data_IF_765833419759
#
_entry.id   IF_765833419759
#
_cell.length_a   1.000
_cell.length_b   1.000
_cell.length_c   1.000
_cell.angle_alpha   90.00
_cell.angle_beta   90.00
_cell.angle_gamma   90.00
#
_symmetry.space_group_name_H-M   'P 1'
#
loop_
_entity.id
_entity.type
_entity.pdbx_description
1 polymer ?
#
# COMPACT_ATOMS: atom_id res chain seq x y z
N UNK A 1 33.97 26.47 -0.68
CA UNK A 1 32.61 27.35 0.14
C UNK A 1 31.17 27.37 -0.68
N UNK A 2 30.55 26.62 -0.46
CA UNK A 2 29.31 26.92 -1.54
C UNK A 2 28.03 27.50 -0.40
N UNK A 3 27.23 27.70 -1.08
CA UNK A 3 25.86 28.42 -0.84
C UNK A 3 24.87 27.93 -0.26
N UNK A 4 24.87 27.68 1.17
CA UNK A 4 23.35 26.87 1.49
C UNK A 4 22.88 27.32 2.58
N UNK A 5 22.44 28.68 2.64
CA UNK A 5 22.01 29.53 3.50
C UNK A 5 20.90 30.52 3.05
N UNK A 6 20.33 30.19 1.84
CA UNK A 6 18.96 31.03 1.27
C UNK A 6 17.70 30.43 1.51
N UNK A 7 18.01 29.00 1.68
CA UNK A 7 16.23 28.31 1.84
C UNK A 7 15.62 27.97 3.08
N UNK A 8 15.80 28.54 3.74
CA UNK A 8 15.28 28.36 5.16
C UNK A 8 14.69 29.10 5.75
N UNK A 9 14.93 30.68 4.84
CA UNK A 9 14.00 31.80 5.28
C UNK A 9 12.47 32.14 4.35
N UNK A 10 12.48 31.34 3.27
CA UNK A 10 11.47 31.57 2.23
C UNK A 10 10.22 30.58 2.96
N UNK A 11 10.83 29.13 3.31
CA UNK A 11 9.67 28.08 4.34
C UNK A 11 9.20 29.07 5.02
N UNK A 12 9.58 29.60 6.22
CA UNK A 12 8.91 30.02 7.58
C UNK A 12 8.10 31.02 7.13
N UNK A 13 7.84 31.73 5.72
CA UNK A 13 6.78 32.59 5.73
C UNK A 13 5.44 32.32 4.76
N UNK A 14 6.13 30.96 3.77
CA UNK A 14 4.90 30.27 3.47
C UNK A 14 3.79 29.75 4.62
N UNK A 15 4.40 29.22 5.44
CA UNK A 15 3.11 28.19 6.79
C UNK A 15 2.43 29.46 7.38
N UNK A 16 2.61 30.77 7.57
CA UNK A 16 1.83 31.60 7.98
C UNK A 16 0.71 32.12 6.75
N UNK A 17 0.74 31.91 5.80
CA UNK A 17 -0.28 32.59 4.65
C UNK A 17 -1.20 31.08 4.40
N UNK A 18 -0.97 30.04 4.94
CA UNK A 18 -1.80 28.61 4.36
C UNK A 18 -2.60 28.33 5.52
N UNK A 19 -2.53 28.69 7.04
CA UNK A 19 -3.76 28.29 8.00
C UNK A 19 -4.60 28.74 7.77
N UNK A 20 -4.89 30.00 7.04
CA UNK A 20 -6.11 30.87 6.43
C UNK A 20 -7.20 30.39 5.70
N UNK A 21 -7.15 29.81 5.02
CA UNK A 21 -7.67 30.09 3.15
C UNK A 21 -8.46 28.43 3.70
N UNK A 22 -8.52 27.37 4.54
CA UNK A 22 -9.34 26.30 4.67
C UNK A 22 -10.77 26.53 4.91
N UNK A 23 -11.49 28.00 5.10
CA UNK A 23 -12.91 27.76 5.56
C UNK A 23 -14.00 28.34 4.72
N UNK A 24 -13.78 27.83 3.34
CA UNK A 24 -14.99 28.07 2.92
C UNK A 24 -14.36 27.58 1.11
N UNK A 25 -15.32 26.50 1.03
CA UNK A 25 -15.71 25.80 -0.13
C UNK A 25 -16.03 24.58 -0.56
N UNK A 26 -17.14 24.30 -0.73
CA UNK A 26 -17.87 22.65 -1.07
C UNK A 26 -18.08 23.15 -2.31
N UNK A 27 -17.74 22.54 -3.25
CA UNK A 27 -18.01 22.37 -4.65
C UNK A 27 -18.51 21.07 -5.16
N UNK A 28 -19.66 21.00 -6.18
CA UNK A 28 -20.06 19.81 -6.83
C UNK A 28 -19.39 19.48 -8.14
N UNK A 29 -19.58 18.30 -7.95
CA UNK A 29 -18.63 17.96 -9.10
C UNK A 29 -19.92 17.83 -10.32
N UNK A 30 -19.37 18.29 -11.53
CA UNK A 30 -20.17 17.78 -12.53
C UNK A 30 -19.39 16.56 -13.49
N UNK A 31 -20.21 15.93 -13.83
CA UNK A 31 -20.22 14.51 -14.59
C UNK A 31 -20.36 14.78 -16.30
N UNK A 32 -19.26 14.81 -16.80
CA UNK A 32 -19.32 15.03 -18.13
C UNK A 32 -18.25 13.73 -18.63
N UNK A 33 -18.96 13.23 -19.53
CA UNK A 33 -18.52 11.84 -20.48
C UNK A 33 -17.44 11.86 -20.76
N UNK A 34 -16.31 10.80 -20.71
CA UNK A 34 -15.22 11.22 -20.86
C UNK A 34 -15.17 10.23 -22.40
N UNK A 35 -14.23 11.08 -23.50
CA UNK A 35 -14.31 10.54 -24.96
C UNK A 35 -13.67 9.10 -24.74
N UNK A 36 -13.99 7.96 -25.64
CA UNK A 36 -13.39 6.75 -25.89
C UNK A 36 -11.73 7.03 -26.23
N UNK A 37 -10.71 6.04 -25.78
CA UNK A 37 -9.93 6.42 -26.14
C UNK A 37 -9.54 5.00 -26.93
N UNK A 38 -8.10 5.31 -28.01
CA UNK A 38 -7.98 4.75 -29.42
C UNK A 38 -6.95 3.88 -28.89
N UNK A 39 -7.32 2.83 -29.46
CA UNK A 39 -6.28 1.61 -29.63
C UNK A 39 -5.07 1.90 -30.15
N UNK A 40 -3.91 1.30 -29.07
CA UNK A 40 -2.70 1.47 -30.52
C UNK A 40 -2.10 -0.18 -31.09
N UNK A 41 -1.90 -0.49 -32.45
CA UNK A 41 -0.94 -1.72 -32.60
C UNK A 41 -0.04 -2.11 -31.64
N UNK A 42 0.10 -3.11 -31.34
CA UNK A 42 1.63 -4.02 -30.65
C UNK A 42 1.32 -4.10 -28.90
N UNK A 43 2.73 -4.90 -28.44
CA UNK A 43 2.37 -4.52 -27.29
C UNK A 43 2.75 -3.39 -26.47
N UNK A 44 1.44 -2.86 -25.56
CA UNK A 44 1.92 -1.62 -25.34
C UNK A 44 2.75 -1.52 -24.35
N UNK A 45 4.08 -0.13 -24.21
CA UNK A 45 4.74 0.35 -23.75
C UNK A 45 4.05 -0.20 -22.30
N UNK A 46 5.13 0.42 -20.99
CA UNK A 46 4.79 0.65 -19.82
C UNK A 46 4.09 1.94 -19.78
N UNK A 47 4.90 2.84 -20.14
CA UNK A 47 4.22 4.14 -20.39
C UNK A 47 3.79 4.91 -21.62
N UNK A 48 2.70 5.66 -21.55
CA UNK A 48 2.71 5.89 -23.07
C UNK A 48 3.50 7.37 -23.63
N UNK A 49 3.67 7.98 -24.47
CA UNK A 49 4.69 9.52 -24.84
C UNK A 49 4.36 9.83 -23.56
N UNK A 50 3.32 10.36 -23.31
CA UNK A 50 2.63 11.31 -22.15
C UNK A 50 2.95 10.76 -20.82
N UNK A 51 3.39 9.69 -20.44
CA UNK A 51 3.54 9.10 -19.05
C UNK A 51 2.31 8.12 -18.66
N UNK A 52 1.42 7.91 -19.35
CA UNK A 52 0.22 7.05 -18.90
C UNK A 52 0.42 5.97 -18.99
N UNK A 53 -0.13 5.64 -17.92
CA UNK A 53 0.05 3.13 -18.75
C UNK A 53 -1.09 3.41 -19.46
N UNK A 54 -1.26 2.97 -20.65
CA UNK A 54 -1.95 2.29 -22.07
C UNK A 54 -2.98 1.01 -21.06
N UNK A 55 -4.49 1.36 -21.83
CA UNK A 55 -5.48 1.00 -21.76
C UNK A 55 -4.86 -0.42 -22.12
N UNK A 56 -5.81 -1.48 -20.84
CA UNK A 56 -5.13 -3.27 -21.35
C UNK A 56 -6.91 -3.82 -21.32
N UNK A 57 -7.13 -4.55 -22.11
CA UNK A 57 -8.51 -5.12 -21.91
C UNK A 57 -7.61 -6.77 -22.49
N UNK A 58 -7.68 -7.74 -21.87
CA UNK A 58 -7.12 -9.10 -21.93
C UNK A 58 -7.73 -10.15 -21.33
N UNK A 59 -8.37 -11.39 -22.59
CA UNK A 59 -7.87 -11.39 -23.78
C UNK A 59 -8.37 -10.50 -24.54
N UNK A 60 -8.35 -10.09 -25.47
CA UNK A 60 -8.70 -8.78 -26.70
C UNK A 60 -7.57 -7.67 -27.10
N UNK A 61 -7.05 -7.28 -25.71
CA UNK A 61 -5.40 -6.32 -26.57
C UNK A 61 -4.78 -7.23 -27.46
N UNK A 62 -3.83 -6.27 -28.62
CA UNK A 62 -2.64 -6.50 -28.86
C UNK A 62 -1.63 -7.29 -27.59
N UNK A 63 -1.21 -8.56 -27.81
CA UNK A 63 -0.10 -8.98 -26.89
C UNK A 63 -0.70 -9.75 -26.54
N UNK A 64 -1.97 -9.69 -25.53
CA UNK A 64 -2.83 -11.09 -25.12
C UNK A 64 -4.14 -11.08 -26.20
N UNK A 65 -4.35 -12.31 -26.85
CA UNK A 65 -5.32 -12.78 -27.47
C UNK A 65 -6.08 -13.87 -26.70
N UNK A 66 -5.34 -14.35 -25.78
CA UNK A 66 -6.07 -16.01 -25.00
C UNK A 66 -5.22 -16.15 -23.70
N UNK A 67 -6.43 -16.51 -23.17
CA UNK A 67 -5.82 -16.47 -21.82
C UNK A 67 -6.63 -18.32 -21.30
N UNK A 68 -6.60 -19.11 -22.23
CA UNK A 68 -6.62 -20.19 -22.51
C UNK A 68 -5.18 -20.92 -22.21
N UNK A 69 -5.59 -22.18 -21.42
CA UNK A 69 -4.18 -23.07 -21.22
C UNK A 69 -4.39 -23.29 -19.29
N UNK A 70 -3.04 -23.58 -18.99
CA UNK A 70 -2.65 -23.88 -17.64
C UNK A 70 -2.82 -22.69 -17.06
N UNK A 71 -2.95 -22.65 -15.70
CA UNK A 71 -2.69 -21.44 -14.68
C UNK A 71 -1.37 -21.87 -13.88
N UNK A 72 -0.69 -21.10 -13.86
CA UNK A 72 0.71 -21.34 -13.60
C UNK A 72 0.79 -19.78 -12.45
N UNK A 73 1.30 -20.15 -11.14
CA UNK A 73 1.41 -19.89 -10.13
C UNK A 73 2.60 -19.49 -9.17
N UNK A 74 2.96 -18.63 -8.65
CA UNK A 74 4.15 -18.28 -7.87
C UNK A 74 3.95 -17.15 -7.11
N UNK A 75 4.67 -17.03 -5.49
CA UNK A 75 4.57 -16.06 -5.00
C UNK A 75 6.08 -16.19 -4.19
N UNK A 76 6.22 -14.46 -3.41
CA UNK A 76 7.59 -14.84 -2.99
C UNK A 76 7.26 -13.19 -1.46
N UNK A 77 7.98 -13.38 -1.13
CA UNK A 77 8.09 -11.83 0.11
C UNK A 77 9.62 -11.64 0.39
N UNK A 78 9.22 -10.05 0.55
CA UNK A 78 10.46 -9.28 0.64
C UNK A 78 10.73 -8.24 1.52
N UNK A 79 11.36 -7.93 2.97
CA UNK A 79 11.38 -7.26 3.51
C UNK A 79 11.62 -6.14 3.09
N UNK A 80 11.21 -4.88 3.28
CA UNK A 80 11.07 -3.23 2.87
C UNK A 80 11.18 -2.43 4.16
N UNK A 81 11.46 -2.86 5.31
CA UNK A 81 11.98 -2.78 6.23
C UNK A 81 13.10 -1.34 6.55
N UNK A 82 13.19 -0.03 6.57
CA UNK A 82 14.16 0.52 6.15
C UNK A 82 15.33 0.68 7.41
N UNK A 83 16.04 0.72 7.38
CA UNK A 83 17.28 1.21 8.68
C UNK A 83 16.40 2.18 9.85
N UNK A 84 16.82 2.32 10.66
CA UNK A 84 16.26 2.79 11.74
C UNK A 84 17.21 3.56 13.32
N UNK A 85 17.79 4.90 12.60
CA UNK A 85 18.72 5.40 13.26
C UNK A 85 17.40 5.99 15.14
N UNK A 86 17.93 5.08 15.84
CA UNK A 86 17.00 5.47 16.96
C UNK A 86 17.30 6.91 17.42
N UNK A 87 16.13 7.55 18.07
CA UNK A 87 16.48 8.88 19.11
C UNK A 87 15.59 8.84 20.10
N UNK A 88 16.26 9.86 21.22
CA UNK A 88 15.75 9.83 22.05
C UNK A 88 14.93 10.87 22.68
N UNK A 89 13.47 10.82 22.50
CA UNK A 89 12.66 11.65 23.12
C UNK A 89 13.10 12.07 24.35
N UNK A 90 13.48 13.98 24.95
CA UNK A 90 13.70 13.94 25.74
C UNK A 90 12.85 15.24 26.33
N UNK A 91 12.17 15.29 26.09
CA UNK A 91 10.63 16.39 26.70
C UNK A 91 9.19 15.44 26.71
N UNK A 92 9.35 14.15 26.38
CA UNK A 92 7.83 12.96 26.63
C UNK A 92 7.31 13.46 25.94
N UNK A 93 6.99 13.77 24.50
CA UNK A 93 6.07 14.28 23.40
C UNK A 93 5.37 13.71 22.72
N UNK A 94 6.50 12.47 22.36
CA UNK A 94 6.47 11.09 21.98
C UNK A 94 6.39 12.03 20.11
N UNK A 95 7.05 12.93 19.86
CA UNK A 95 7.20 13.66 18.85
C UNK A 95 8.64 14.01 18.72
N UNK A 96 9.47 13.35 17.66
CA UNK A 96 10.81 13.76 16.82
C UNK A 96 10.82 15.02 16.50
N UNK A 97 11.80 16.03 17.08
CA UNK A 97 12.48 17.36 17.10
C UNK A 97 14.14 17.28 17.17
N UNK A 98 14.26 18.48 16.23
CA UNK A 98 15.41 19.01 15.93
C UNK A 98 16.67 18.70 16.83
N UNK A 99 16.27 19.17 18.04
CA UNK A 99 17.56 18.83 19.29
C UNK A 99 17.22 17.99 19.59
N UNK A 100 16.78 16.77 19.33
CA UNK A 100 16.84 15.33 20.63
C UNK A 100 17.86 14.62 19.87
N UNK A 101 18.64 14.27 21.03
CA UNK A 101 19.50 13.47 20.51
C UNK A 101 19.18 12.30 19.73
N UNK A 102 20.26 11.23 18.77
CA UNK A 102 20.12 9.89 18.25
C UNK A 102 21.81 9.22 18.18
N UNK A 103 21.06 8.13 17.73
CA UNK A 103 22.04 7.25 17.70
C UNK A 103 22.23 7.43 16.13
N UNK A 104 23.45 7.99 15.51
CA UNK A 104 24.39 8.43 14.86
C UNK A 104 24.85 6.96 14.26
N UNK A 105 24.12 6.05 13.53
CA UNK A 105 25.20 4.59 12.89
C UNK A 105 25.61 4.78 11.57
N UNK A 106 25.46 5.45 11.02
CA UNK A 106 26.89 5.66 9.70
C UNK A 106 27.31 6.60 9.66
N UNK A 107 27.41 7.86 10.88
CA UNK A 107 28.58 8.61 11.27
C UNK A 107 28.39 10.22 10.36
N UNK A 108 27.18 10.06 9.74
CA UNK A 108 27.18 11.13 8.67
C UNK A 108 26.62 12.44 9.64
N UNK A 109 26.57 12.54 10.69
CA UNK A 109 26.41 13.44 11.71
C UNK A 109 24.59 14.45 11.15
N UNK A 110 24.05 13.55 10.80
CA UNK A 110 22.64 13.91 10.23
C UNK A 110 21.55 12.72 10.98
N UNK A 111 20.06 12.88 11.31
CA UNK A 111 19.42 11.82 11.74
C UNK A 111 18.45 11.44 10.11
N UNK A 112 19.23 10.23 10.07
CA UNK A 112 17.98 9.15 8.74
C UNK A 112 17.10 8.37 9.59
N UNK A 113 16.65 8.96 9.95
CA UNK A 113 15.44 8.14 10.68
C UNK A 113 14.42 8.40 9.77
N UNK A 114 12.83 7.84 10.40
CA UNK A 114 11.80 7.34 9.33
C UNK A 114 10.92 7.76 10.21
N UNK A 115 10.03 9.20 9.75
CA UNK A 115 8.50 9.21 9.94
C UNK A 115 7.54 8.71 9.53
N UNK A 116 7.15 8.16 10.71
CA UNK A 116 5.67 7.18 10.32
C UNK A 116 4.09 7.70 10.02
N UNK A 117 3.96 7.07 9.19
CA UNK A 117 2.54 7.59 8.45
C UNK A 117 1.52 7.75 9.12
N UNK A 118 -0.32 7.61 8.82
CA UNK A 118 -1.36 7.59 9.59
C UNK A 118 -1.61 8.36 10.09
N UNK A 119 -1.09 8.82 11.43
CA UNK A 119 -1.98 9.97 12.31
C UNK A 119 -1.22 10.92 12.28
N UNK A 120 -0.05 11.38 13.38
CA UNK A 120 0.26 12.92 13.44
C UNK A 120 1.64 13.05 13.16
N UNK A 121 1.63 13.43 12.62
CA UNK A 121 3.18 14.79 12.04
C UNK A 121 4.25 14.23 13.29
N UNK A 122 5.30 14.10 13.05
CA UNK A 122 6.55 14.47 14.12
C UNK A 122 6.78 13.02 15.15
N UNK A 123 5.81 12.16 14.28
CA UNK A 123 5.63 10.83 14.77
C UNK A 123 6.89 9.55 14.01
N UNK A 124 8.07 9.76 14.41
CA UNK A 124 9.33 9.83 14.28
C UNK A 124 9.31 7.71 14.75
N UNK A 125 10.30 6.98 13.67
CA UNK A 125 9.87 5.33 14.59
C UNK A 125 11.13 5.45 15.75
N UNK A 126 10.92 4.94 16.25
CA UNK A 126 12.10 4.47 17.34
C UNK A 126 12.70 2.79 17.49
N UNK A 127 12.63 2.24 16.33
CA UNK A 127 12.44 0.53 16.34
C UNK A 127 11.70 -0.06 15.68
N UNK A 128 11.34 -1.15 15.49
CA UNK A 128 10.77 -2.23 14.92
C UNK A 128 10.22 -3.22 15.41
N UNK A 129 8.99 -3.33 15.35
CA UNK A 129 8.39 -4.85 16.12
C UNK A 129 8.52 -5.96 15.13
N UNK A 130 7.98 -5.83 13.97
CA UNK A 130 7.97 -6.45 12.93
C UNK A 130 8.52 -6.08 11.58
N UNK A 131 8.73 -6.89 10.46
CA UNK A 131 9.14 -6.27 9.33
C UNK A 131 8.09 -5.76 8.29
N UNK A 132 8.09 -4.63 7.68
CA UNK A 132 7.25 -4.29 6.79
C UNK A 132 7.47 -4.89 5.66
N UNK A 133 6.85 -5.43 4.34
CA UNK A 133 7.05 -6.37 3.73
C UNK A 133 5.99 -5.72 2.08
N UNK A 134 6.91 -6.38 1.22
CA UNK A 134 6.11 -6.37 -0.29
C UNK A 134 6.02 -7.70 -0.24
N UNK A 135 4.85 -8.28 -0.59
CA UNK A 135 4.18 -9.90 -0.57
C UNK A 135 3.96 -9.68 -2.17
N UNK A 136 4.17 -10.48 -3.01
CA UNK A 136 3.97 -10.64 -4.11
C UNK A 136 3.02 -11.97 -4.94
N UNK A 137 2.41 -12.18 -5.84
CA UNK A 137 1.76 -13.26 -6.56
C UNK A 137 1.99 -12.95 -7.73
N UNK A 138 2.47 -13.79 -8.51
CA UNK A 138 2.62 -13.45 -10.29
C UNK A 138 1.90 -15.26 -10.47
N UNK A 139 0.77 -14.38 -11.07
CA UNK A 139 -0.11 -15.44 -12.45
C UNK A 139 0.03 -15.30 -13.89
N UNK A 140 0.47 -16.67 -14.35
CA UNK A 140 -0.32 -17.01 -15.50
C UNK A 140 -0.91 -17.75 -16.58
N UNK A 141 -1.64 -17.36 -17.20
CA UNK A 141 -2.51 -18.00 -18.29
C UNK A 141 -2.85 -17.37 -19.74
N UNK A 142 -2.20 -18.29 -19.92
CA UNK A 142 -2.27 -18.05 -21.65
C UNK A 142 -1.11 -16.98 -22.11
N UNK A 143 -1.71 -15.94 -22.50
CA UNK A 143 -0.67 -15.30 -22.66
C UNK A 143 -0.52 -13.63 -21.54
N UNK A 144 -1.49 -13.89 -21.15
CA UNK A 144 -1.92 -13.33 -19.73
C UNK A 144 -0.50 -13.22 -18.47
N UNK A 145 -0.19 -12.43 -18.18
CA UNK A 145 0.77 -12.45 -17.04
C UNK A 145 0.36 -11.35 -15.80
N UNK A 146 0.28 -11.52 -14.86
CA UNK A 146 -0.33 -10.68 -13.69
C UNK A 146 0.80 -10.76 -12.93
N UNK A 147 1.25 -9.10 -12.45
CA UNK A 147 1.88 -9.47 -10.86
C UNK A 147 0.81 -8.73 -9.79
N UNK A 148 0.52 -9.57 -8.89
CA UNK A 148 -0.50 -9.03 -7.45
C UNK A 148 0.41 -8.46 -6.85
N UNK A 149 0.85 -7.07 -5.65
CA UNK A 149 1.58 -6.86 -5.33
C UNK A 149 1.11 -6.06 -3.77
N UNK A 150 1.24 -6.82 -2.36
CA UNK A 150 0.85 -5.97 -1.45
C UNK A 150 2.19 -5.15 -0.55
N UNK A 151 2.25 -3.82 0.12
CA UNK A 151 2.84 -3.12 0.65
C UNK A 151 2.37 -2.65 1.92
N UNK A 152 3.23 -3.19 2.74
CA UNK A 152 3.10 -2.98 4.38
C UNK A 152 3.37 -0.79 4.22
N UNK A 153 2.38 -0.62 3.93
CA UNK A 153 2.58 1.19 3.89
C UNK A 153 1.26 1.68 3.71
N UNK A 154 1.36 2.84 4.32
CA UNK A 154 -0.45 3.48 4.72
C UNK A 154 -0.88 3.87 3.10
N UNK A 155 0.18 4.42 2.01
CA UNK A 155 -0.36 4.42 0.31
C UNK A 155 1.16 4.53 -0.38
N UNK A 156 0.80 4.64 -1.73
CA UNK A 156 1.86 4.45 -2.82
C UNK A 156 1.17 4.70 -3.76
N UNK A 157 1.72 6.33 -4.43
CA UNK A 157 1.47 6.78 -5.01
C UNK A 157 1.40 6.15 -6.70
N UNK A 158 0.61 6.52 -7.78
CA UNK A 158 0.80 5.84 -8.77
C UNK A 158 1.60 6.32 -9.86
N UNK A 159 2.53 7.21 -9.41
CA UNK A 159 3.70 7.41 -10.30
C UNK A 159 5.24 6.21 -9.78
N UNK A 160 4.76 6.17 -8.22
CA UNK A 160 5.99 5.27 -7.49
C UNK A 160 5.73 3.86 -8.52
N UNK A 161 3.95 3.24 -8.72
CA UNK A 161 3.64 2.23 -8.96
C UNK A 161 4.06 2.32 -10.66
N UNK A 162 4.05 3.21 -11.29
CA UNK A 162 4.69 3.47 -12.59
C UNK A 162 6.01 3.17 -12.48
N UNK A 163 6.99 3.38 -11.47
CA UNK A 163 8.25 3.20 -11.01
C UNK A 163 8.54 1.71 -11.10
N UNK A 164 7.70 1.12 -10.32
CA UNK A 164 7.74 -0.57 -10.18
C UNK A 164 7.66 -1.05 -11.36
N UNK A 165 6.79 -0.76 -12.57
CA UNK A 165 6.52 -1.42 -13.75
C UNK A 165 7.49 -1.25 -14.37
N UNK A 166 8.08 -0.28 -14.59
CA UNK A 166 9.68 0.04 -15.60
C UNK A 166 10.72 -1.03 -14.97
N UNK A 167 10.54 -0.85 -13.86
CA UNK A 167 11.80 -1.34 -13.09
C UNK A 167 11.85 -2.82 -13.57
N UNK A 168 10.76 -3.21 -13.50
CA UNK A 168 10.45 -4.76 -13.45
C UNK A 168 10.35 -5.47 -14.89
N UNK A 169 10.17 -4.16 -15.91
CA UNK A 169 10.26 -4.20 -17.24
C UNK A 169 12.06 -4.39 -17.88
N UNK A 170 12.67 -3.92 -16.86
CA UNK A 170 14.21 -3.80 -17.08
C UNK A 170 14.92 -4.48 -16.68
N UNK A 171 14.41 -5.28 -15.19
CA UNK A 171 15.14 -6.25 -14.68
C UNK A 171 14.52 -7.45 -15.62
N UNK A 172 13.50 -7.39 -17.18
CA UNK A 172 13.48 -8.58 -17.92
C UNK A 172 11.77 -9.31 -17.31
N UNK A 173 11.40 -8.60 -16.76
CA UNK A 173 10.14 -9.37 -16.43
C UNK A 173 8.79 -9.06 -17.32
N UNK A 174 8.30 -9.74 -18.01
CA UNK A 174 7.77 -9.51 -19.15
C UNK A 174 5.94 -10.25 -18.27
N UNK A 175 5.45 -8.81 -17.69
CA UNK A 175 4.28 -8.78 -17.09
C UNK A 175 3.54 -7.78 -17.63
N UNK A 176 2.05 -8.12 -18.19
CA UNK A 176 1.06 -7.53 -18.90
C UNK A 176 0.21 -6.42 -17.29
N UNK A 177 0.37 -6.49 -16.47
CA UNK A 177 0.09 -5.52 -15.63
C UNK A 177 0.32 -5.88 -14.35
N UNK A 178 0.98 -4.76 -13.56
CA UNK A 178 1.49 -5.15 -11.66
C UNK A 178 0.16 -4.62 -11.22
N UNK A 179 -0.47 -4.91 -10.37
CA UNK A 179 -1.40 -4.17 -9.71
C UNK A 179 -0.85 -4.26 -8.16
N UNK A 180 -0.81 -2.99 -7.20
CA UNK A 180 -0.41 -2.55 -6.11
C UNK A 180 -1.44 -2.30 -5.45
N UNK A 181 -1.52 -2.86 -4.14
CA UNK A 181 -2.28 -2.49 -3.07
C UNK A 181 -1.40 -1.68 -1.90
N UNK A 182 -1.63 -1.22 -1.27
CA UNK A 182 -0.99 -0.75 0.49
C UNK A 182 -1.93 -1.88 1.20
N UNK A 183 -1.45 -1.90 2.34
CA UNK A 183 -2.22 -2.85 3.06
C UNK A 183 -2.99 -1.84 4.59
N UNK A 184 -2.32 0.01 4.10
CA UNK A 184 -2.85 0.42 4.55
C UNK A 184 -2.73 0.80 6.10
N UNK A 185 -1.63 0.45 6.73
CA UNK A 185 -0.74 0.13 7.95
C UNK A 185 -0.38 1.86 8.54
N UNK A 186 -1.13 1.92 9.56
CA UNK A 186 -0.68 3.48 10.23
C UNK A 186 0.45 3.27 11.00
N UNK A 187 1.62 2.07 10.55
CA UNK A 187 2.45 2.33 11.65
C UNK A 187 3.67 1.91 10.45
N UNK A 188 3.89 2.32 9.56
CA UNK A 188 5.02 2.08 8.19
C UNK A 188 5.80 3.64 7.79
N UNK A 189 6.69 3.84 7.59
CA UNK A 189 7.30 4.89 6.67
C UNK A 189 6.47 5.66 6.09
N UNK A 190 6.40 6.91 6.11
CA UNK A 190 5.93 7.85 4.87
C UNK A 190 6.19 7.60 3.67
N UNK A 191 5.56 7.05 2.73
CA UNK A 191 5.85 7.05 1.54
C UNK A 191 4.93 7.96 0.49
N UNK A 192 3.93 8.90 1.15
CA UNK A 192 3.41 9.83 0.45
C UNK A 192 3.60 11.20 0.60
N UNK A 193 4.06 11.72 1.41
CA UNK A 193 4.93 12.75 2.04
C UNK A 193 4.29 14.05 3.00
N UNK A 194 2.75 13.22 3.27
CA UNK A 194 2.00 14.02 4.11
C UNK A 194 2.93 14.18 5.84
N UNK A 195 3.35 12.87 6.20
CA UNK A 195 3.96 12.82 7.89
C UNK A 195 5.01 13.05 7.66
N UNK A 196 6.00 14.34 8.02
CA UNK A 196 7.30 14.92 8.28
C UNK A 196 7.03 14.80 9.62
N UNK A 197 8.46 15.97 10.02
CA UNK A 197 8.69 16.22 11.69
C UNK A 197 7.43 17.40 11.45
N UNK A 198 6.57 18.28 10.74
CA UNK A 198 5.34 19.24 11.14
C UNK A 198 4.84 18.98 9.72
N UNK A 199 3.82 19.62 9.81
CA UNK A 199 2.38 20.17 8.42
C UNK A 199 3.06 20.48 7.67
N UNK A 200 5.07 21.29 7.37
CA UNK A 200 5.50 22.05 6.72
C UNK A 200 6.82 21.11 5.46
N UNK A 201 7.19 20.06 6.37
CA UNK A 201 8.19 18.82 5.98
C UNK A 201 7.18 17.41 5.72
N UNK A 202 7.90 17.20 4.42
CA UNK A 202 7.57 15.60 3.80
C UNK A 202 8.62 14.91 4.71
N UNK A 203 7.46 13.51 4.93
CA UNK A 203 9.18 11.97 5.22
C UNK A 203 9.17 11.18 4.02
N UNK A 204 8.61 11.75 3.13
CA UNK A 204 8.86 11.12 1.90
C UNK A 204 10.91 11.24 1.78
N UNK A 205 11.11 10.37 1.39
CA UNK A 205 12.70 9.32 0.56
C UNK A 205 12.60 8.99 -0.22
N UNK A 206 13.15 9.53 -1.34
CA UNK A 206 13.13 9.08 -2.25
C UNK A 206 14.37 7.64 -2.74
N UNK A 207 15.51 8.30 -1.93
CA UNK A 207 16.12 7.12 -1.43
C UNK A 207 15.68 5.41 -1.11
N UNK A 208 15.03 5.73 -0.22
CA UNK A 208 14.03 4.42 0.37
C UNK A 208 13.07 3.80 -0.08
N UNK A 209 12.10 4.98 -0.62
CA UNK A 209 11.47 4.36 -2.15
C UNK A 209 12.14 3.75 -3.09
N UNK A 210 13.25 4.06 -4.21
CA UNK A 210 13.72 3.46 -4.91
C UNK A 210 14.88 2.22 -4.64
N UNK A 211 15.68 2.38 -3.76
CA UNK A 211 16.65 1.56 -3.34
C UNK A 211 16.10 0.09 -2.30
N UNK A 212 15.27 0.31 -1.66
CA UNK A 212 14.35 -0.57 -1.05
C UNK A 212 13.08 -1.04 -1.36
N UNK A 213 12.27 -0.23 -1.43
CA UNK A 213 10.93 -0.39 -1.60
C UNK A 213 10.66 -0.99 -3.21
N UNK A 214 10.99 -0.64 -4.16
CA UNK A 214 11.09 -0.54 -5.88
C UNK A 214 12.13 -1.94 -5.77
N UNK A 215 13.37 -1.68 -5.55
CA UNK A 215 14.10 -3.01 -5.96
C UNK A 215 13.49 -4.42 -4.89
N UNK A 216 13.09 -4.45 -3.98
CA UNK A 216 12.73 -5.41 -3.07
C UNK A 216 11.65 -5.56 -4.35
N UNK A 217 10.69 -5.39 -4.60
CA UNK A 217 9.42 -5.39 -5.22
C UNK A 217 9.51 -6.04 -6.41
N UNK A 218 11.16 -5.75 -7.00
CA UNK A 218 10.85 -6.42 -8.38
C UNK A 218 11.77 -7.95 -8.20
N UNK A 219 12.47 -7.64 -7.01
CA UNK A 219 13.22 -9.07 -6.86
C UNK A 219 12.02 -10.32 -6.26
N UNK A 220 11.03 -10.02 -5.83
CA UNK A 220 9.73 -11.03 -5.06
C UNK A 220 9.14 -10.79 -6.45
N UNK A 221 8.64 -10.03 -7.20
CA UNK A 221 7.96 -10.30 -8.42
C UNK A 221 9.05 -11.17 -9.35
N UNK A 222 10.24 -11.17 -9.47
CA UNK A 222 10.98 -12.05 -10.09
C UNK A 222 11.43 -13.45 -9.73
N UNK A 223 11.31 -13.31 -7.96
CA UNK A 223 10.93 -14.74 -7.63
C UNK A 223 9.99 -15.86 -7.87
N UNK A 224 9.09 -14.74 -7.67
CA UNK A 224 7.93 -15.43 -7.79
C UNK A 224 7.66 -15.90 -9.03
N UNK A 225 8.02 -15.19 -10.25
CA UNK A 225 7.88 -15.73 -11.69
C UNK A 225 8.68 -16.78 -12.10
N UNK A 226 9.98 -16.87 -11.12
CA UNK A 226 10.91 -18.10 -11.31
C UNK A 226 10.38 -19.37 -10.88
N UNK A 227 9.56 -19.14 -9.43
CA UNK A 227 9.30 -20.33 -8.95
C UNK A 227 7.30 -20.77 -9.38
N UNK A 228 6.96 -20.02 -10.16
CA UNK A 228 5.75 -20.22 -10.89
C UNK A 228 5.85 -21.68 -10.82
N UNK A 229 4.16 -22.22 -11.02
CA UNK A 229 3.82 -24.41 -10.76
C UNK A 229 2.41 -23.68 -11.33
N UNK A 230 1.88 -25.23 -11.78
CA UNK A 230 0.39 -25.64 -11.98
C UNK A 230 0.05 -25.26 -11.01
N UNK A 231 -1.25 -24.22 -11.13
CA UNK A 231 -1.89 -24.03 -9.85
C UNK A 231 -3.54 -24.43 -10.23
N UNK A 232 -4.41 -24.50 -9.02
CA UNK A 232 -5.52 -24.69 -9.10
C UNK A 232 -5.72 -23.34 -7.98
N UNK A 233 -7.59 -23.12 -7.89
CA UNK A 233 -7.59 -22.26 -7.07
C UNK A 233 -8.62 -22.34 -6.51
N UNK A 234 -9.08 -22.07 -5.25
CA UNK A 234 -9.80 -22.43 -4.22
C UNK A 234 -10.55 -21.09 -3.27
N UNK A 235 -11.42 -20.28 -3.37
CA UNK A 235 -12.08 -19.87 -2.47
C UNK A 235 -13.06 -19.75 -1.49
N UNK A 236 -12.97 -18.80 -0.61
CA UNK A 236 -13.93 -18.95 0.64
C UNK A 236 -14.51 -17.62 0.48
N UNK A 237 -15.72 -17.18 1.30
CA UNK A 237 -16.23 -15.67 1.44
C UNK A 237 -17.00 -16.06 3.29
N UNK A 238 -16.93 -15.03 3.85
CA UNK A 238 -16.98 -15.33 5.16
C UNK A 238 -17.40 -13.40 5.65
N UNK A 239 -17.29 -13.76 6.81
CA UNK A 239 -17.79 -12.44 7.37
C UNK A 239 -17.47 -12.36 8.85
N UNK A 240 -16.28 -11.14 9.02
CA UNK A 240 -15.65 -10.36 10.64
C UNK A 240 -16.15 -9.88 11.18
N UNK A 241 -17.51 -9.92 12.41
CA UNK A 241 -18.34 -8.69 12.27
C UNK A 241 -18.26 -8.19 13.51
N UNK A 242 -17.62 -9.05 14.09
CA UNK A 242 -17.22 -8.36 15.80
C UNK A 242 -15.18 -7.99 15.80
N UNK A 243 -14.57 -7.72 14.72
CA UNK A 243 -13.31 -7.56 13.94
C UNK A 243 -13.46 -5.99 13.85
N UNK A 244 -14.43 -5.67 13.02
CA UNK A 244 -14.19 -4.24 12.41
C UNK A 244 -15.53 -3.39 12.78
N UNK A 245 -14.94 -2.00 13.14
CA UNK A 245 -16.08 -0.54 13.16
C UNK A 245 -16.34 -0.12 12.30
N UNK A 246 -17.33 0.85 12.81
CA UNK A 246 -17.41 2.31 11.71
C UNK A 246 -17.69 2.98 13.02
N UNK A 247 -16.57 4.06 12.59
CA UNK A 247 -16.46 5.38 13.82
C UNK A 247 -17.44 6.60 13.33
N UNK A 248 -17.66 6.17 12.09
CA UNK A 248 -18.57 7.80 11.39
C UNK A 248 -19.79 7.25 11.16
N UNK A 249 -21.09 7.99 11.20
CA UNK A 249 -22.26 7.85 10.77
C UNK A 249 -22.93 8.37 9.19
N UNK A 250 -23.79 7.50 8.91
CA UNK A 250 -24.35 6.37 8.90
C UNK A 250 -23.40 5.35 9.39
N UNK A 251 -23.17 4.19 10.26
CA UNK A 251 -22.69 3.18 10.28
C UNK A 251 -22.62 2.00 9.10
N UNK A 252 -21.63 2.37 8.68
CA UNK A 252 -21.78 1.45 7.23
C UNK A 252 -20.56 0.40 7.46
N UNK A 253 -20.28 -0.69 7.29
CA UNK A 253 -19.51 -2.03 7.60
C UNK A 253 -19.55 -2.68 6.39
N UNK A 254 -18.49 -3.26 5.84
CA UNK A 254 -18.31 -4.11 4.71
C UNK A 254 -17.44 -5.29 5.81
N UNK A 255 -18.16 -6.21 6.32
CA UNK A 255 -18.14 -7.17 7.00
C UNK A 255 -17.80 -8.29 6.46
N UNK A 256 -17.21 -8.21 5.11
CA UNK A 256 -16.71 -9.32 3.76
C UNK A 256 -15.41 -9.75 4.27
N UNK A 257 -15.38 -10.49 4.36
CA UNK A 257 -13.76 -11.41 4.24
C UNK A 257 -13.72 -12.65 2.86
N UNK A 258 -13.22 -12.18 2.04
CA UNK A 258 -12.70 -13.15 1.02
C UNK A 258 -11.61 -14.03 1.47
N UNK A 259 -10.98 -15.05 0.91
CA UNK A 259 -10.23 -15.95 1.20
C UNK A 259 -9.91 -16.68 -0.18
N UNK A 260 -8.89 -16.09 -0.99
CA UNK A 260 -8.42 -17.08 -2.58
C UNK A 260 -6.87 -17.86 -2.13
N UNK A 261 -6.76 -19.09 -2.12
CA UNK A 261 -5.96 -20.06 -2.14
C UNK A 261 -5.40 -20.15 -3.79
N UNK A 262 -4.18 -20.23 -4.15
CA UNK A 262 -3.57 -21.16 -4.89
C UNK A 262 -3.25 -22.31 -4.75
N UNK A 263 -3.10 -23.40 -5.06
CA UNK A 263 -2.90 -24.84 -4.72
C UNK A 263 -1.94 -25.43 -6.03
N UNK A 264 -1.10 -25.85 -5.47
CA UNK A 264 -0.11 -26.53 -6.76
C UNK A 264 -1.23 -27.75 -7.38
N UNK A 265 -1.17 -28.24 -8.63
CA UNK A 265 -1.96 -28.86 -8.95
C UNK A 265 -1.63 -30.45 -8.95
N UNK A 266 -0.87 -30.58 -9.15
CA UNK A 266 -0.07 -31.95 -8.64
C UNK A 266 0.07 -32.36 -7.36
N UNK A 267 0.20 -31.40 -6.00
CA UNK A 267 0.39 -31.67 -4.65
C UNK A 267 -0.64 -31.12 -3.89
N UNK A 268 -1.68 -30.52 -4.17
CA UNK A 268 -2.61 -29.94 -3.57
C UNK A 268 -2.25 -28.81 -2.19
N UNK A 269 -0.60 -28.88 -2.78
CA UNK A 269 0.24 -27.94 -1.16
C UNK A 269 -0.06 -26.17 -1.47
N UNK A 270 -0.59 -25.53 -0.82
CA UNK A 270 -0.40 -24.19 -1.37
C UNK A 270 0.77 -23.30 -1.66
N UNK A 271 0.43 -22.48 -2.15
CA UNK A 271 1.23 -21.63 -3.66
C UNK A 271 1.42 -20.13 -2.76
N UNK A 272 0.04 -19.77 -2.41
CA UNK A 272 0.06 -18.53 -2.33
C UNK A 272 -2.11 -18.68 -1.13
N UNK A 273 -1.86 -17.77 -0.12
CA UNK A 273 -3.48 -17.52 0.60
C UNK A 273 -3.59 -16.48 0.49
N UNK A 274 -4.43 -15.69 0.00
CA UNK A 274 -5.45 -14.46 -0.43
C UNK A 274 -6.02 -14.06 0.63
N UNK A 275 -5.82 -12.91 1.46
CA UNK A 275 -6.92 -12.45 2.41
C UNK A 275 -7.29 -11.41 1.81
N UNK A 276 -8.60 -10.66 1.45
CA UNK A 276 -9.18 -9.11 1.21
C UNK A 276 -10.24 -8.79 2.21
N UNK A 277 -9.64 -8.37 2.89
CA UNK A 277 -11.10 -7.17 4.08
C UNK A 277 -10.98 -5.60 4.11
N UNK A 278 -12.00 -5.32 4.36
CA UNK A 278 -11.68 -4.22 4.41
C UNK A 278 -12.27 -3.35 5.84
N UNK A 279 -10.81 -3.29 6.23
CA UNK A 279 -10.65 -3.14 7.72
C UNK A 279 -8.98 -1.86 7.85
N UNK A 280 -9.18 -1.12 8.61
CA UNK A 280 -7.50 0.29 8.68
C UNK A 280 -6.85 -0.66 9.92
N UNK A 281 -5.48 -0.88 9.56
CA UNK A 281 -4.40 -1.78 10.11
C UNK A 281 -4.13 -0.30 11.18
N UNK A 282 -5.03 0.03 12.11
CA UNK A 282 -4.73 0.89 13.04
C UNK A 282 -5.06 0.41 14.32
N UNK A 283 -4.67 -0.50 14.86
CA UNK A 283 -5.33 -1.48 16.13
C UNK A 283 -4.32 -0.83 17.47
N UNK A 284 -2.91 -0.37 16.95
CA UNK A 284 -1.69 0.41 18.00
C UNK A 284 -2.31 1.61 18.27
N UNK A 285 -2.63 2.85 17.37
CA UNK A 285 -2.80 3.78 17.49
C UNK A 285 -1.81 4.78 17.45
N UNK A 286 -1.99 5.82 17.91
CA UNK A 286 -0.86 6.68 17.41
C UNK A 286 0.47 6.95 18.64
N UNK A 287 0.06 5.93 19.17
CA UNK A 287 1.18 6.12 20.50
C UNK A 287 2.48 5.02 20.40
N UNK A 288 2.31 4.34 19.24
CA UNK A 288 3.16 3.35 19.18
C UNK A 288 4.37 4.12 17.69
N UNK A 289 5.81 3.63 18.57
CA UNK A 289 6.62 4.08 17.63
C UNK A 289 7.17 3.32 16.99
N UNK A 290 7.14 1.84 17.01
CA UNK A 290 7.71 0.83 16.25
C UNK A 290 7.10 0.55 14.61
N UNK A 291 7.66 0.62 14.01
CA UNK A 291 7.40 -0.49 12.64
C UNK A 291 6.58 -1.57 12.97
N UNK A 292 5.50 -1.32 11.92
CA UNK A 292 4.66 -3.03 12.01
C UNK A 292 3.95 -2.92 11.03
N UNK A 293 3.28 -3.83 10.58
CA UNK A 293 1.94 -3.88 9.38
C UNK A 293 0.83 -4.14 10.50
N UNK A 294 0.80 -3.72 11.54
CA UNK A 294 -0.27 -4.14 12.42
C UNK A 294 -0.98 -5.37 12.46
N UNK A 295 -2.24 -5.45 12.80
CA UNK A 295 -3.09 -6.41 12.86
C UNK A 295 -2.42 -7.57 11.56
N UNK A 296 -1.98 -6.99 10.40
CA UNK A 296 -1.89 -7.77 9.25
C UNK A 296 -0.61 -8.59 9.61
N UNK A 297 0.48 -8.12 10.12
CA UNK A 297 1.62 -9.27 10.82
C UNK A 297 0.78 -10.62 10.93
N UNK A 298 -0.08 -10.04 12.32
CA UNK A 298 -0.86 -11.59 12.73
C UNK A 298 -1.74 -12.33 12.36
N UNK A 299 -2.04 -11.36 11.19
CA UNK A 299 -3.32 -12.51 10.13
C UNK A 299 -1.91 -13.18 9.38
N UNK A 300 -1.27 -12.66 8.62
CA UNK A 300 -0.38 -13.60 7.46
C UNK A 300 0.29 -14.27 8.65
N UNK A 301 0.92 -14.44 9.66
CA UNK A 301 1.84 -15.55 10.88
C UNK A 301 0.88 -16.31 10.80
N UNK A 302 -0.53 -16.10 11.48
CA UNK A 302 -1.51 -17.11 11.52
C UNK A 302 -2.00 -18.09 10.21
N UNK A 303 -2.21 -17.30 9.20
CA UNK A 303 -2.13 -17.85 7.71
C UNK A 303 -1.16 -18.89 7.36
N UNK A 304 0.39 -18.12 7.38
CA UNK A 304 1.36 -19.27 7.23
C UNK A 304 1.36 -20.19 8.12
N UNK A 305 1.59 -20.07 9.40
CA UNK A 305 0.96 -21.18 9.99
C UNK A 305 -0.15 -22.25 10.02
N UNK A 306 -1.22 -21.71 9.45
CA UNK A 306 -2.04 -22.56 9.23
C UNK A 306 -1.79 -23.63 7.70
N UNK A 307 -1.06 -23.05 6.79
CA UNK A 307 -1.11 -23.12 5.90
C UNK A 307 0.25 -23.45 5.18
N UNK A 308 1.27 -24.10 5.62
CA UNK A 308 2.84 -23.98 5.77
C UNK A 308 3.13 -24.08 4.16
N UNK A 309 4.65 -23.35 3.83
CA UNK A 309 5.00 -22.84 2.30
C UNK A 309 4.11 -22.51 1.27
N UNK A 310 2.99 -21.55 1.89
CA UNK A 310 2.03 -20.83 1.61
C UNK A 310 2.81 -19.66 1.64
N UNK A 311 2.65 -18.39 0.79
CA UNK A 311 3.33 -17.28 1.03
C UNK A 311 1.79 -16.26 1.80
N UNK A 312 1.61 -15.98 3.11
CA UNK A 312 0.04 -15.34 2.79
C UNK A 312 0.54 -13.93 2.50
N UNK A 313 -0.80 -13.46 1.60
CA UNK A 313 -0.77 -12.07 1.36
C UNK A 313 -2.08 -11.04 1.75
N UNK A 314 -2.13 -10.08 2.30
CA UNK A 314 -3.23 -9.39 2.73
C UNK A 314 -3.22 -8.17 1.92
N UNK A 315 -4.90 -8.26 1.04
CA UNK A 315 -5.24 -6.83 0.25
C UNK A 315 -6.34 -6.03 1.13
N UNK A 316 -6.16 -4.83 1.10
CA UNK A 316 -7.29 -3.80 1.60
C UNK A 316 -8.36 -4.13 0.50
N UNK A 317 -9.42 -4.54 1.53
CA UNK A 317 -10.52 -4.22 0.78
C UNK A 317 -11.28 -2.95 0.73
N UNK A 318 -12.55 -2.49 0.89
CA UNK A 318 -13.60 -1.38 0.89
C UNK A 318 -13.08 -0.66 1.95
N UNK A 319 -12.07 0.04 2.35
CA UNK A 319 -11.84 0.80 3.42
C UNK A 319 -12.28 2.10 3.28
N UNK A 320 -12.63 3.29 2.91
CA UNK A 320 -13.24 4.39 2.43
C UNK A 320 -13.22 4.86 3.52
N UNK A 321 -12.13 4.84 4.22
CA UNK A 321 -12.10 6.13 5.52
C UNK A 321 -13.31 5.52 6.84
N UNK A 322 -13.68 4.44 6.73
CA UNK A 322 -15.46 3.78 7.42
C UNK A 322 -15.19 2.96 8.50
N UNK A 323 -14.43 1.67 7.37
CA UNK A 323 -14.36 0.12 8.41
C UNK A 323 -13.23 0.58 9.24
N UNK A 324 -12.80 0.57 10.40
CA UNK A 324 -11.38 0.74 11.46
C UNK A 324 -11.53 -0.66 12.52
N UNK A 325 -10.31 -0.67 13.16
CA UNK A 325 -10.29 -1.69 14.18
C UNK A 325 -10.60 -0.51 15.39
N UNK A 326 -10.91 1.12 15.46
CA UNK A 326 -10.75 1.68 16.62
C UNK A 326 -12.59 1.87 16.70
N UNK A 327 -12.53 0.56 18.16
CA UNK A 327 -13.92 0.87 19.04
C UNK A 327 -14.14 -0.49 18.84
N UNK A 328 -13.03 -1.41 18.06
CA UNK A 328 -13.89 -2.79 18.18
C UNK A 328 -13.69 -3.42 19.58
N UNK A 329 -14.48 -3.94 20.10
CA UNK A 329 -14.92 -4.33 21.53
C UNK A 329 -15.11 -5.98 21.31
N UNK A 330 -13.85 -6.33 22.27
CA UNK A 330 -14.06 -7.91 22.75
C UNK A 330 -13.00 -8.47 22.49
N UNK A 331 -11.66 -8.58 22.49
CA UNK A 331 -11.11 -9.40 23.46
C UNK A 331 -11.22 -10.29 24.65
N UNK A 332 -11.69 -11.55 24.74
CA UNK A 332 -11.95 -12.12 26.00
C UNK A 332 -11.04 -11.89 26.86
N UNK A 333 -11.27 -11.03 28.12
CA UNK A 333 -10.69 -11.85 29.13
C UNK A 333 -11.03 -12.46 30.23
N UNK A 334 -10.28 -13.00 30.80
CA UNK A 334 -10.40 -14.15 32.12
C UNK A 334 -11.19 -13.43 33.37
N UNK A 335 -11.52 -11.93 33.10
CA UNK A 335 -12.10 -11.07 34.57
C UNK A 335 -13.37 -10.50 33.85
N UNK A 336 -14.13 -10.92 32.60
CA UNK A 336 -15.21 -10.55 32.22
C UNK A 336 -15.28 -8.92 31.78
N UNK A 337 -13.96 -8.27 31.71
CA UNK A 337 -14.36 -6.55 31.06
C UNK A 337 -13.51 -7.11 29.57
N UNK A 338 -12.87 -5.30 28.94
CA UNK A 338 -12.77 -5.45 27.79
C UNK A 338 -11.13 -6.06 27.88
N UNK A 339 -10.45 -7.17 27.46
CA UNK A 339 -9.51 -7.83 27.55
C UNK A 339 -8.35 -7.02 26.51
N UNK A 340 -8.48 -6.08 25.53
CA UNK A 340 -7.47 -5.72 24.83
C UNK A 340 -7.76 -4.11 24.41
N UNK A 341 -7.16 -3.15 25.26
CA UNK A 341 -7.04 -1.47 25.02
C UNK A 341 -6.37 -1.41 23.52
N UNK A 342 -7.48 -0.57 23.16
CA UNK A 342 -7.14 0.15 21.95
C UNK A 342 -5.42 0.57 22.29
N UNK A 343 -4.93 0.60 21.09
CA UNK A 343 -3.14 0.61 21.03
C UNK A 343 -2.33 -0.33 21.49
N UNK A 344 -2.77 -1.47 21.94
CA UNK A 344 -2.27 -2.83 22.47
C UNK A 344 -1.88 -3.50 21.22
N UNK A 345 -0.29 -4.63 21.51
CA UNK A 345 -0.15 -5.26 20.73
C UNK A 345 -1.03 -6.84 20.67
N UNK A 346 -1.89 -7.03 21.95
CA UNK A 346 -2.66 -7.66 22.39
C UNK A 346 -4.28 -7.55 21.73
N UNK A 347 -4.58 -6.48 21.27
CA UNK A 347 -5.58 -6.03 19.91
C UNK A 347 -5.13 -6.01 18.85
N UNK A 348 -4.24 -5.75 18.50
CA UNK A 348 -3.50 -5.85 17.33
C UNK A 348 -3.49 -7.72 16.89
N UNK A 349 -3.31 -8.67 17.86
CA UNK A 349 -2.76 -10.03 17.55
C UNK A 349 -4.40 -10.28 17.54
N UNK A 350 -5.10 -10.07 18.14
CA UNK A 350 -6.89 -10.64 18.78
C UNK A 350 -7.57 -10.81 16.91
N UNK A 351 -7.33 -9.12 16.59
CA UNK A 351 -8.05 -9.16 15.36
C UNK A 351 -7.65 -9.52 13.89
N UNK A 352 -5.97 -9.58 14.21
CA UNK A 352 -5.16 -10.92 13.20
C UNK A 352 -5.72 -11.42 12.95
N UNK A 353 -5.69 -12.50 13.99
CA UNK A 353 -5.43 -14.03 14.01
C UNK A 353 -6.86 -14.33 14.35
N UNK A 354 -7.93 -13.77 14.75
CA UNK A 354 -9.52 -13.54 14.71
C UNK A 354 -9.99 -13.92 12.96
N UNK A 355 -9.11 -12.84 12.45
CA UNK A 355 -9.81 -12.51 10.63
C UNK A 355 -9.15 -13.88 9.68
N UNK A 356 -7.90 -14.43 10.17
CA UNK A 356 -7.02 -15.61 9.94
C UNK A 356 -8.08 -16.60 10.09
N UNK A 357 -8.40 -16.73 11.31
CA UNK A 357 -9.68 -17.97 11.81
C UNK A 357 -10.96 -18.06 10.93
N UNK A 358 -11.02 -16.89 11.14
CA UNK A 358 -12.46 -16.92 10.15
C UNK A 358 -12.39 -17.31 9.03
N UNK A 359 -11.31 -16.67 8.25
CA UNK A 359 -10.83 -17.21 6.41
C UNK A 359 -10.60 -18.60 6.16
N UNK A 360 -9.72 -18.94 7.49
CA UNK A 360 -8.82 -20.63 6.91
C UNK A 360 -10.15 -21.73 7.32
N UNK A 361 -10.95 -21.16 8.19
CA UNK A 361 -12.02 -22.36 8.56
C UNK A 361 -13.36 -21.92 7.45
N UNK A 362 -13.75 -20.98 7.02
CA UNK A 362 -14.06 -21.08 5.60
C UNK A 362 -13.71 -21.33 4.57
N UNK A 363 -12.12 -21.52 4.31
CA UNK A 363 -11.65 -21.97 3.23
C UNK A 363 -11.40 -23.37 3.37
N UNK A 364 -11.32 -24.08 4.83
CA UNK A 364 -11.52 -25.21 4.77
C UNK A 364 -13.28 -26.15 4.77
N UNK A 365 -14.28 -25.32 5.00
CA UNK A 365 -15.33 -25.45 5.32
C UNK A 365 -15.60 -26.19 4.16
N UNK A 366 -16.91 -26.42 4.40
CA UNK A 366 -17.81 -27.44 3.00
C UNK A 366 -18.20 -26.09 1.99
N UNK A 367 -18.37 -24.61 1.99
CA UNK A 367 -18.84 -23.71 1.67
C UNK A 367 -17.63 -22.71 0.47
N UNK A 368 -16.56 -23.20 0.49
CA UNK A 368 -15.28 -23.16 -0.16
C UNK A 368 -15.67 -23.19 -1.27
N UNK A 369 -15.45 -22.61 -2.50
CA UNK A 369 -15.45 -22.91 -3.57
C UNK A 369 -14.02 -23.44 -4.36
N UNK A 370 -13.66 -25.08 -5.17
CA UNK A 370 -13.03 -25.11 -5.56
C UNK A 370 -13.41 -24.50 -7.10
N UNK A 371 -12.30 -23.80 -7.70
CA UNK A 371 -12.61 -23.20 -8.79
C UNK A 371 -12.04 -24.06 -10.00
N UNK A 372 -10.94 -24.63 -9.88
CA UNK A 372 -10.13 -25.50 -10.83
C UNK A 372 -8.95 -24.53 -11.09
N UNK A 373 -9.20 -24.34 -12.63
CA UNK A 373 -8.64 -23.46 -13.45
C UNK A 373 -9.30 -22.66 -14.20
N UNK A 374 -9.55 -21.40 -13.02
CA UNK A 374 -10.55 -20.83 -12.80
C UNK A 374 -10.09 -19.63 -14.83
N UNK A 375 -11.38 -19.18 -15.02
CA UNK A 375 -11.49 -18.23 -15.93
C UNK A 375 -10.35 -16.87 -15.65
N UNK A 376 -9.57 -16.42 -16.24
CA UNK A 376 -8.99 -14.52 -15.87
C UNK A 376 -8.97 -13.88 -16.91
N UNK A 377 -9.76 -12.68 -16.85
CA UNK A 377 -9.68 -11.39 -17.75
C UNK A 377 -9.52 -10.38 -17.16
N UNK A 378 -8.37 -9.66 -17.14
CA UNK A 378 -7.97 -7.97 -17.12
C UNK A 378 -8.80 -7.17 -17.98
N UNK A 379 -8.91 -5.78 -17.51
CA UNK A 379 -9.50 -4.31 -17.98
C UNK A 379 -8.60 -3.40 -17.02
N UNK A 380 -7.82 -2.85 -17.77
CA UNK A 380 -7.41 -1.68 -17.39
C UNK A 380 -7.39 -0.42 -18.04
N UNK A 381 -7.88 0.92 -17.53
CA UNK A 381 -8.02 2.27 -18.09
C UNK A 381 -7.53 3.34 -17.34
N UNK A 382 -6.63 4.11 -17.77
CA UNK A 382 -6.28 5.14 -17.04
C UNK A 382 -6.89 6.11 -17.28
N UNK A 383 -7.55 6.93 -16.59
CA UNK A 383 -7.91 8.30 -16.33
C UNK A 383 -7.20 9.68 -15.40
N UNK A 384 -6.94 10.78 -15.85
CA UNK A 384 -6.86 11.37 -15.15
C UNK A 384 -8.02 12.23 -14.67
N UNK A 385 -7.71 13.14 -13.25
CA UNK A 385 -8.93 13.99 -12.61
C UNK A 385 -8.37 14.99 -12.39
N UNK A 386 -9.51 16.14 -12.12
CA UNK A 386 -8.75 17.64 -12.11
C UNK A 386 -8.87 17.49 -10.50
N UNK A 387 -7.53 18.59 -10.01
CA UNK A 387 -7.29 18.55 -8.43
C UNK A 387 -7.70 20.16 -8.51
N UNK A 388 -8.93 20.43 -7.68
CA UNK A 388 -9.35 21.64 -7.21
C UNK A 388 -9.20 21.96 -5.85
N UNK A 389 -8.38 21.30 -5.03
CA UNK A 389 -7.96 21.39 -3.68
C UNK A 389 -6.48 22.39 -4.17
N UNK A 390 -6.95 24.00 -3.90
CA UNK A 390 -5.57 24.65 -3.57
C UNK A 390 -4.70 24.86 -3.17
N UNK A 391 -4.99 24.02 -1.71
CA UNK A 391 -3.71 23.61 -0.23
C UNK A 391 -2.83 22.36 -1.11
N UNK A 392 -4.15 21.26 -1.56
CA UNK A 392 -2.94 20.51 -2.43
C UNK A 392 -2.22 20.91 -3.62
N UNK A 393 -2.18 21.93 -4.31
CA UNK A 393 -1.99 21.78 -5.78
C UNK A 393 -0.59 23.28 -5.43
N UNK A 394 -1.23 23.59 -4.41
CA UNK A 394 0.55 24.71 -3.59
C UNK A 394 1.22 23.63 -2.96
N UNK A 395 1.03 22.93 -2.19
CA UNK A 395 1.89 21.87 -1.89
C UNK A 395 2.55 21.04 -2.56
N UNK A 396 2.06 20.75 -3.80
CA UNK A 396 2.82 20.15 -5.16
C UNK A 396 3.93 21.29 -5.61
N UNK A 397 3.47 22.27 -5.72
CA UNK A 397 4.15 23.52 -6.37
C UNK A 397 5.48 24.00 -6.15
N UNK A 398 5.06 24.14 -4.25
CA UNK A 398 6.33 24.20 -3.61
C UNK A 398 7.41 23.10 -3.36
N UNK A 399 6.79 22.05 -3.89
CA UNK A 399 7.68 20.87 -3.49
C UNK A 399 7.59 20.05 -2.46
N UNK A 400 6.35 20.62 -1.91
CA UNK A 400 5.98 19.78 0.05
C UNK A 400 5.53 18.42 -0.56
N UNK A 401 5.03 18.45 -1.41
CA UNK A 401 4.63 16.90 -2.22
C UNK A 401 4.90 16.83 -3.47
N UNK A 402 6.42 16.04 -3.82
CA UNK A 402 7.20 15.62 -4.45
C UNK A 402 6.61 14.41 -5.69
N UNK A 403 5.48 15.14 -6.51
CA UNK A 403 4.44 14.31 -7.56
C UNK A 403 4.36 14.88 -8.32
N UNK A 404 4.16 14.20 -9.76
CA UNK A 404 3.88 14.65 -11.42
C UNK A 404 2.87 14.63 -10.90
N UNK A 405 2.34 16.14 -11.53
CA UNK A 405 1.12 16.90 -12.51
C UNK A 405 1.26 16.63 -13.76
N UNK A 406 0.05 16.44 -14.31
CA UNK A 406 -0.46 16.94 -15.85
C UNK A 406 -1.62 17.84 -16.19
N UNK A 407 -1.59 18.40 -17.42
CA UNK A 407 -2.33 18.96 -17.91
C UNK A 407 -3.48 18.26 -17.85
N UNK A 408 -4.78 18.32 -17.69
CA UNK A 408 -5.67 17.54 -18.24
C UNK A 408 -5.95 17.83 -19.61
N UNK A 409 -6.06 18.55 -20.21
CA UNK A 409 -6.50 18.13 -21.54
C UNK A 409 -5.71 17.73 -22.54
N UNK A 410 -4.14 17.58 -22.43
CA UNK A 410 -3.08 17.30 -23.25
C UNK A 410 -2.50 16.09 -22.86
N UNK A 411 -2.71 15.39 -21.25
CA UNK A 411 -1.86 14.31 -20.48
C UNK A 411 -0.64 15.13 -20.48
N UNK A 412 -0.23 15.84 -20.67
CA UNK A 412 1.61 16.11 -21.03
C UNK A 412 1.61 16.48 -19.39
N UNK A 413 3.36 15.89 -18.88
CA UNK A 413 3.18 16.32 -17.64
C UNK A 413 3.97 17.77 -17.45
N UNK A 414 3.29 18.24 -16.29
CA UNK A 414 4.05 19.69 -16.10
C UNK A 414 5.56 19.60 -15.32
N UNK A 415 6.27 20.57 -16.02
CA UNK A 415 7.80 20.53 -16.00
C UNK A 415 7.73 21.65 -14.72
N UNK A 416 9.12 21.45 -13.98
CA UNK A 416 9.25 22.41 -13.00
C UNK A 416 9.15 23.79 -13.63
N UNK A 417 10.03 24.35 -14.69
CA UNK A 417 10.20 25.67 -15.42
C UNK A 417 8.78 26.08 -15.87
N UNK A 418 7.85 25.17 -15.89
CA UNK A 418 6.25 25.47 -16.31
C UNK A 418 5.63 25.72 -14.80
N UNK A 419 6.06 25.68 -14.15
CA UNK A 419 5.28 25.70 -12.65
C UNK A 419 6.03 26.88 -11.99
N UNK A 420 7.04 28.03 -12.54
CA UNK A 420 7.43 28.80 -12.05
C UNK A 420 7.07 30.11 -12.95
N UNK A 421 6.28 30.06 -13.69
CA UNK A 421 5.21 31.37 -14.46
C UNK A 421 3.97 31.48 -14.19
#
# INVERSE_FOLDING_TARGET
MPIRTVRSRAQAVASAAILLAITSGLVACDDEALAPVQQTEGPPPVVDEKGRVPNLVCPGSPGCQSTAGDLIVGAAARPITPPIEPWTDTNGDGLRNLAEPFDDLNGNGEWDGVFMAGFSNGRAATGVHDDVWSRVIVIRKGDLAIGMVALDLVGFFHDDIVRIRVAAKEAGLDLDQIVVSTTHTHEAPDTMGIWGENAATSGYDPEYVDETIIARTVEALKEASDNGRSATARLAVTEAPTLVNDTRLPDVRDQALSVLQFRDAATASPIATTVFWGNHPEALGSDNTLLTSDYAHFLREEMESRYPSSVAVFFSGSLGGLSTTIGVLGCPSDQGTEGCPQGTWERAEYIGRGAATAGATALDGSGAVDLGVPEIAIRRRAFLTTTTNGALLIAFFIGLLPRNLFWFDTGVQLTQEESDV
#
